data_IF_177915055019
#
_entry.id   IF_177915055019
#
_cell.length_a   1.000
_cell.length_b   1.000
_cell.length_c   1.000
_cell.angle_alpha   90.00
_cell.angle_beta   90.00
_cell.angle_gamma   90.00
#
_symmetry.space_group_name_H-M   'P 1'
#
loop_
_entity.id
_entity.type
_entity.pdbx_description
1 polymer ?
#
# COMPACT_ATOMS: atom_id res chain seq x y z
N UNK A 1 -57.63 -17.36 -6.08
CA UNK A 1 -56.36 -16.84 -5.14
C UNK A 1 -55.15 -17.24 -5.44
N UNK A 2 -55.23 -18.41 -5.35
CA UNK A 2 -53.62 -19.18 -5.32
C UNK A 2 -52.62 -18.98 -6.67
N UNK A 3 -53.03 -18.59 -7.89
CA UNK A 3 -51.89 -18.23 -8.70
C UNK A 3 -51.58 -17.08 -8.67
N UNK A 4 -52.33 -15.80 -8.42
CA UNK A 4 -51.69 -14.41 -8.15
C UNK A 4 -51.09 -14.40 -7.04
N UNK A 5 -51.36 -15.22 -5.89
CA UNK A 5 -50.65 -14.38 -5.00
C UNK A 5 -49.04 -15.65 -5.19
N UNK A 6 -48.96 -16.71 -5.45
CA UNK A 6 -47.95 -17.08 -5.83
C UNK A 6 -47.05 -16.40 -6.48
N UNK A 7 -47.45 -15.83 -7.55
CA UNK A 7 -46.56 -14.88 -8.67
C UNK A 7 -46.09 -13.81 -7.60
N UNK A 8 -46.84 -13.10 -7.11
CA UNK A 8 -46.10 -12.21 -6.22
C UNK A 8 -45.08 -12.77 -5.08
N UNK A 9 -44.80 -13.83 -4.41
CA UNK A 9 -44.13 -14.62 -3.69
C UNK A 9 -42.51 -15.14 -4.96
N UNK A 10 -43.19 -15.26 -5.89
CA UNK A 10 -41.88 -15.75 -6.30
C UNK A 10 -40.93 -14.55 -6.97
N UNK A 11 -41.87 -13.54 -7.23
CA UNK A 11 -40.96 -12.22 -7.60
C UNK A 11 -40.13 -11.38 -6.92
N UNK A 12 -41.18 -11.16 -5.62
CA UNK A 12 -40.55 -10.78 -4.05
C UNK A 12 -38.79 -11.89 -4.30
N UNK A 13 -38.90 -12.97 -4.35
CA UNK A 13 -37.37 -13.86 -3.41
C UNK A 13 -36.85 -13.51 -4.95
N UNK A 14 -36.94 -13.12 -6.28
CA UNK A 14 -36.15 -12.52 -7.28
C UNK A 14 -35.50 -11.64 -6.71
N UNK A 15 -36.00 -10.79 -6.52
CA UNK A 15 -35.89 -9.41 -6.06
C UNK A 15 -34.73 -9.36 -5.08
N UNK A 16 -34.80 -9.90 -4.12
CA UNK A 16 -33.99 -10.36 -2.67
C UNK A 16 -33.14 -11.13 -3.51
N UNK A 17 -32.64 -11.84 -4.06
CA UNK A 17 -31.42 -12.64 -4.86
C UNK A 17 -30.95 -11.99 -5.24
N UNK A 18 -31.08 -11.07 -5.97
CA UNK A 18 -30.10 -9.95 -7.02
C UNK A 18 -29.60 -8.79 -5.79
N UNK A 19 -30.53 -8.17 -5.19
CA UNK A 19 -29.95 -7.98 -3.69
C UNK A 19 -28.93 -8.23 -2.78
N UNK A 20 -28.73 -9.49 -2.68
CA UNK A 20 -27.94 -10.09 -2.03
C UNK A 20 -26.73 -10.23 -2.86
N UNK A 21 -26.57 -10.55 -3.69
CA UNK A 21 -25.63 -11.33 -5.10
C UNK A 21 -24.70 -9.75 -5.14
N UNK A 22 -25.52 -8.61 -5.43
CA UNK A 22 -24.89 -6.82 -5.49
C UNK A 22 -24.93 -6.91 -4.07
N UNK A 23 -25.09 -6.97 -2.98
CA UNK A 23 -24.84 -6.29 -1.79
C UNK A 23 -23.34 -6.90 -1.56
N UNK A 24 -23.18 -8.56 -1.62
CA UNK A 24 -21.92 -8.95 -1.47
C UNK A 24 -20.75 -8.87 -2.02
N UNK A 25 -21.26 -8.10 -3.59
CA UNK A 25 -19.65 -8.11 -4.35
C UNK A 25 -19.53 -6.20 -3.79
N UNK A 26 -20.52 -5.99 -3.26
CA UNK A 26 -20.28 -4.56 -3.04
C UNK A 26 -19.36 -4.50 -1.27
N UNK A 27 -19.90 -5.69 -0.65
CA UNK A 27 -19.16 -5.85 0.79
C UNK A 27 -17.25 -6.19 0.41
N UNK A 28 -17.14 -6.89 -0.58
CA UNK A 28 -15.99 -7.45 -0.79
C UNK A 28 -15.11 -6.16 -1.70
N UNK A 29 -15.43 -5.50 -2.33
CA UNK A 29 -15.26 -3.97 -3.34
C UNK A 29 -14.40 -3.31 -2.00
N UNK A 30 -15.41 -2.95 -0.80
CA UNK A 30 -15.89 -2.16 0.44
C UNK A 30 -14.44 -2.75 1.26
N UNK A 31 -14.07 -4.14 1.53
CA UNK A 31 -12.70 -4.80 2.14
C UNK A 31 -11.97 -4.48 1.32
N UNK A 32 -11.69 -4.83 0.03
CA UNK A 32 -10.24 -4.61 -0.89
C UNK A 32 -10.17 -2.89 -0.73
N UNK A 33 -10.57 -2.11 -0.86
CA UNK A 33 -10.60 -0.51 -1.12
C UNK A 33 -10.14 -0.27 0.34
N UNK A 34 -10.87 -0.81 1.48
CA UNK A 34 -10.01 -0.65 2.75
C UNK A 34 -8.33 -1.33 3.06
N UNK A 35 -8.27 -2.55 2.46
CA UNK A 35 -7.09 -2.95 2.64
C UNK A 35 -6.38 -2.11 2.07
N UNK A 36 -6.27 -1.82 0.34
CA UNK A 36 -5.69 -0.97 -0.20
C UNK A 36 -5.05 0.20 0.72
N UNK A 37 -5.95 1.26 0.78
CA UNK A 37 -6.15 2.51 2.17
C UNK A 37 -5.14 1.85 3.40
N UNK A 38 -4.99 1.09 3.37
CA UNK A 38 -3.91 0.85 5.26
C UNK A 38 -2.76 0.82 4.15
N UNK A 39 -2.62 -0.13 3.20
CA UNK A 39 -0.93 -0.38 2.64
C UNK A 39 -0.73 1.27 2.04
N UNK A 40 -1.33 1.93 1.89
CA UNK A 40 -1.63 3.43 0.95
C UNK A 40 -0.66 4.15 2.45
N UNK A 41 -1.53 3.90 3.30
CA UNK A 41 -0.91 4.57 4.51
C UNK A 41 -0.07 4.53 5.43
N UNK A 42 0.59 2.45 4.93
CA UNK A 42 1.62 2.77 5.65
C UNK A 42 2.76 2.90 4.81
N UNK A 43 2.76 2.78 3.43
CA UNK A 43 3.68 2.65 2.60
C UNK A 43 4.39 4.45 2.73
N UNK A 44 3.07 5.39 2.85
CA UNK A 44 3.33 6.96 2.90
C UNK A 44 4.00 7.24 4.04
N UNK A 45 3.89 6.67 5.61
CA UNK A 45 4.35 6.45 6.47
C UNK A 45 5.94 6.30 6.62
N UNK A 46 6.12 5.09 5.44
CA UNK A 46 7.52 4.41 5.79
C UNK A 46 8.75 5.04 4.47
N UNK A 47 7.78 6.03 3.57
CA UNK A 47 8.28 6.71 2.31
C UNK A 47 8.47 7.94 3.11
N UNK A 48 8.40 8.67 3.99
CA UNK A 48 8.03 9.84 5.02
C UNK A 48 9.70 9.32 5.69
N UNK A 49 9.76 8.32 6.35
CA UNK A 49 11.12 8.14 7.22
C UNK A 49 12.04 8.23 6.12
N UNK A 50 11.89 7.27 4.99
CA UNK A 50 13.37 7.26 4.10
C UNK A 50 13.21 8.51 3.83
N UNK A 51 12.71 9.17 3.13
CA UNK A 51 13.07 10.67 3.02
C UNK A 51 13.38 11.65 3.89
N UNK A 52 13.76 11.32 4.87
CA UNK A 52 13.73 12.13 6.29
C UNK A 52 15.54 11.39 6.47
N UNK A 53 15.59 10.31 6.28
CA UNK A 53 16.85 9.71 6.18
C UNK A 53 17.66 10.02 5.43
N UNK A 54 17.01 10.10 4.01
CA UNK A 54 18.15 11.15 3.06
C UNK A 54 18.44 12.03 3.42
N UNK A 55 18.10 13.24 4.02
CA UNK A 55 17.62 14.58 3.83
C UNK A 55 18.06 14.71 5.42
N UNK A 56 18.99 13.79 5.90
CA UNK A 56 19.73 13.95 7.26
C UNK A 56 20.94 13.89 6.87
N UNK A 57 22.06 14.50 7.28
CA UNK A 57 23.38 14.44 6.97
C UNK A 57 24.25 12.77 7.50
N UNK A 58 25.46 12.79 6.65
CA UNK A 58 25.71 11.55 7.07
C UNK A 58 26.80 11.86 8.46
N UNK A 59 27.31 12.53 8.96
CA UNK A 59 27.14 12.80 10.30
C UNK A 59 26.46 12.74 11.03
N UNK A 60 25.17 12.71 11.24
CA UNK A 60 23.82 12.25 12.00
C UNK A 60 23.53 10.81 11.80
N UNK A 61 24.43 9.99 10.80
CA UNK A 61 23.61 8.69 10.61
C UNK A 61 22.54 8.73 9.35
N UNK A 62 22.59 9.49 8.63
CA UNK A 62 21.44 10.00 7.85
C UNK A 62 22.33 9.51 6.53
N UNK A 63 21.47 9.66 5.18
CA UNK A 63 21.67 9.42 3.83
C UNK A 63 22.70 10.69 3.01
N UNK A 64 22.67 11.66 3.68
CA UNK A 64 23.44 12.64 3.13
C UNK A 64 23.21 13.28 1.81
N UNK A 65 21.92 13.48 1.31
CA UNK A 65 21.55 14.17 -0.04
C UNK A 65 21.36 12.84 -1.16
N UNK A 66 22.12 11.91 -0.75
CA UNK A 66 22.84 10.88 -1.74
C UNK A 66 22.20 9.24 -1.49
N UNK A 67 21.44 9.39 -3.13
CA UNK A 67 20.58 7.79 -2.66
C UNK A 67 22.20 6.83 -3.32
N UNK A 68 22.99 7.03 -3.54
CA UNK A 68 24.27 6.33 -4.17
C UNK A 68 24.55 5.48 -2.81
N UNK A 69 24.88 5.94 -1.71
CA UNK A 69 25.43 5.02 -0.70
C UNK A 69 24.70 4.36 0.71
N UNK A 70 23.19 4.34 -0.12
CA UNK A 70 22.11 3.99 1.02
C UNK A 70 21.52 2.43 1.17
N UNK A 71 22.71 2.20 1.73
CA UNK A 71 22.29 0.38 1.81
C UNK A 71 21.15 0.15 2.28
N UNK A 72 20.39 -1.00 1.38
CA UNK A 72 18.75 -0.94 1.74
C UNK A 72 18.77 -1.58 3.74
N UNK A 73 19.39 -2.08 4.34
CA UNK A 73 19.21 -2.64 5.58
C UNK A 73 19.98 -1.92 6.41
N UNK A 74 20.51 -0.51 6.23
CA UNK A 74 21.24 0.98 7.06
C UNK A 74 19.63 1.75 7.12
N UNK A 75 18.76 1.74 6.24
CA UNK A 75 17.51 2.11 5.79
C UNK A 75 16.80 1.42 6.57
N UNK A 76 16.59 0.30 6.47
CA UNK A 76 15.67 -0.25 7.34
C UNK A 76 15.69 -0.04 8.64
N UNK A 77 17.44 -0.47 9.16
CA UNK A 77 17.42 -0.40 10.38
C UNK A 77 16.75 1.49 11.02
N UNK A 78 17.25 2.68 10.25
CA UNK A 78 16.94 3.59 10.84
C UNK A 78 15.56 3.81 11.05
N UNK A 79 14.29 3.51 9.83
CA UNK A 79 13.26 3.64 9.86
C UNK A 79 12.62 2.55 10.95
N UNK A 80 13.51 1.52 12.15
CA UNK A 80 13.13 0.44 12.89
C UNK A 80 12.43 -0.75 12.47
N UNK A 81 12.79 -1.26 11.22
CA UNK A 81 12.63 -2.11 11.03
C UNK A 81 13.50 -3.94 10.82
N UNK A 82 14.05 -4.64 11.33
CA UNK A 82 14.75 -5.61 11.87
C UNK A 82 15.11 -6.10 10.53
N UNK A 83 14.37 -6.04 9.11
CA UNK A 83 14.69 -6.47 8.12
C UNK A 83 14.32 -5.66 6.74
N UNK A 84 15.26 -5.71 6.17
CA UNK A 84 14.82 -5.36 4.40
C UNK A 84 13.42 -5.12 4.13
N UNK A 85 12.84 -6.88 5.05
CA UNK A 85 11.44 -7.22 4.69
C UNK A 85 10.81 -6.90 6.16
N UNK A 86 9.10 -6.41 5.84
CA UNK A 86 8.29 -5.87 6.93
C UNK A 86 7.25 -6.63 7.06
N UNK A 87 6.54 -7.72 7.57
CA UNK A 87 5.28 -8.21 7.26
C UNK A 87 4.55 -7.86 8.53
N UNK A 88 3.21 -7.48 7.77
CA UNK A 88 2.17 -6.83 9.17
C UNK A 88 1.01 -7.60 8.72
N UNK A 89 -0.38 -7.13 9.69
CA UNK A 89 -1.76 -7.48 9.02
C UNK A 89 -1.98 -7.40 7.41
N UNK A 90 -1.63 -6.54 6.93
CA UNK A 90 -2.30 -5.49 5.83
C UNK A 90 -1.55 -5.82 4.35
N UNK A 91 0.17 -5.92 4.59
CA UNK A 91 0.61 -6.27 3.12
C UNK A 91 2.54 -7.20 4.13
N UNK A 92 3.28 -7.27 3.24
CA UNK A 92 4.27 -7.65 3.37
C UNK A 92 4.98 -7.07 2.73
N UNK A 93 6.06 -5.63 3.21
CA UNK A 93 6.43 -4.73 3.18
C UNK A 93 8.12 -5.04 2.30
N UNK A 94 8.29 -5.01 1.62
CA UNK A 94 9.69 -4.81 0.65
C UNK A 94 10.36 -3.45 0.29
N UNK A 95 11.72 -2.95 1.07
CA UNK A 95 12.66 -2.19 0.83
C UNK A 95 13.78 -2.87 -0.21
N UNK A 96 14.14 -1.97 -1.73
CA UNK A 96 14.82 -2.16 -2.37
C UNK A 96 15.53 -1.07 -2.84
N UNK A 97 16.97 -0.47 -2.77
CA UNK A 97 17.48 0.26 -3.43
C UNK A 97 18.37 0.43 -4.57
N UNK A 98 17.73 1.10 -5.74
CA UNK A 98 18.85 1.05 -6.50
C UNK A 98 19.93 2.68 -6.64
N UNK A 99 20.21 2.76 -7.55
CA UNK A 99 21.34 3.81 -7.75
C UNK A 99 20.84 5.09 -7.38
N UNK A 100 19.89 5.48 -8.25
CA UNK A 100 19.01 7.26 -8.01
C UNK A 100 17.76 6.62 -7.60
N UNK A 101 17.27 5.47 -6.87
CA UNK A 101 16.27 5.32 -6.56
C UNK A 101 15.68 4.69 -4.54
N UNK A 102 14.59 4.87 -4.32
CA UNK A 102 14.74 4.07 -2.81
C UNK A 102 12.63 3.59 -2.92
N UNK A 103 12.81 2.12 -3.53
CA UNK A 103 11.64 1.45 -3.40
C UNK A 103 11.07 0.46 -2.58
N UNK A 104 9.62 0.87 -2.02
CA UNK A 104 9.64 0.39 -0.88
C UNK A 104 7.88 -0.30 -1.91
N UNK A 105 8.17 -2.03 -1.70
CA UNK A 105 6.97 -2.71 -2.34
C UNK A 105 6.26 -3.16 -1.48
N UNK A 106 5.09 -3.05 -0.95
CA UNK A 106 4.10 -4.12 -1.23
C UNK A 106 3.21 -5.00 -1.17
N UNK A 107 3.70 -6.07 -0.75
CA UNK A 107 2.79 -7.12 -1.49
C UNK A 107 1.62 -7.61 -0.98
N UNK A 108 0.35 -6.86 -1.51
CA UNK A 108 -0.94 -7.35 -1.08
C UNK A 108 -1.64 -8.48 -2.09
N UNK A 109 -2.81 -9.03 -2.21
CA UNK A 109 -3.73 -9.04 -3.46
C UNK A 109 -3.70 -8.27 -4.58
N UNK A 110 -3.10 -6.97 -4.55
CA UNK A 110 -3.40 -6.09 -5.55
C UNK A 110 -1.82 -5.52 -4.81
N UNK A 111 -0.36 -5.34 -5.76
CA UNK A 111 0.75 -4.99 -5.52
C UNK A 111 1.04 -3.14 -5.51
N UNK A 112 1.32 -3.02 -4.63
CA UNK A 112 1.36 -1.27 -4.57
C UNK A 112 2.93 -1.24 -4.33
N UNK A 113 3.28 -0.02 -4.58
CA UNK A 113 5.12 0.62 -4.35
C UNK A 113 4.55 1.90 -4.03
N UNK A 114 5.69 2.22 -3.25
CA UNK A 114 6.07 3.50 -3.71
C UNK A 114 7.62 3.48 -3.65
N UNK A 115 7.58 4.56 -4.65
CA UNK A 115 9.28 5.08 -5.50
C UNK A 115 9.77 6.20 -4.93
N UNK A 116 10.66 6.51 -4.25
CA UNK A 116 11.45 7.50 -3.86
C UNK A 116 12.38 8.08 -5.07
N UNK A 117 12.41 8.69 -5.85
CA UNK A 117 13.32 9.14 -6.78
C UNK A 117 14.38 9.93 -6.66
N UNK A 118 15.67 9.86 -6.95
CA UNK A 118 16.62 10.59 -6.58
C UNK A 118 17.34 11.26 -8.74
N UNK A 119 16.38 11.10 -9.65
CA UNK A 119 16.27 11.68 -10.75
C UNK A 119 16.16 13.23 -10.78
N UNK A 120 15.34 13.61 -9.89
CA UNK A 120 15.27 15.28 -9.68
C UNK A 120 16.29 15.65 -8.28
N UNK A 121 17.21 16.34 -8.70
CA UNK A 121 18.22 17.08 -7.77
C UNK A 121 18.09 17.79 -6.41
N UNK A 122 16.36 17.84 -5.91
CA UNK A 122 15.80 18.01 -5.16
C UNK A 122 15.03 17.07 -4.44
N UNK A 123 15.59 15.55 -4.40
CA UNK A 123 15.03 14.62 -3.71
C UNK A 123 13.20 14.34 -3.05
N UNK A 124 12.27 14.96 -3.81
CA UNK A 124 11.01 15.73 -4.35
C UNK A 124 10.00 14.89 -4.18
N UNK A 125 10.53 13.79 -5.24
CA UNK A 125 9.46 13.14 -5.58
C UNK A 125 9.05 11.74 -5.21
N UNK A 126 7.89 11.99 -4.50
CA UNK A 126 7.22 10.53 -3.84
C UNK A 126 6.24 9.78 -4.59
N UNK A 127 6.28 8.89 -5.46
CA UNK A 127 5.78 8.52 -6.17
C UNK A 127 5.11 7.00 -5.87
N UNK A 128 3.55 7.16 -5.49
CA UNK A 128 2.70 6.10 -4.83
C UNK A 128 2.34 5.69 -5.89
N UNK A 129 2.49 4.37 -6.95
CA UNK A 129 1.64 3.52 -7.51
C UNK A 129 0.84 2.05 -7.06
N UNK A 130 -0.31 2.55 -7.10
CA UNK A 130 -1.22 1.71 -6.31
C UNK A 130 -1.55 0.23 -7.71
#
# INVERSE_FOLDING_TARGET
MGTQQILLIVLSVIIVGIAVAVGISMFNTQSDAAELQAVAGDLQSFGAQVLAYLKTPTSMGGGGAAVIAADAASIATWIGWSAVTLTNSNATYTLTTALDAVTITANNTAASAIVIDDTDTTMNDVAVTL
#
